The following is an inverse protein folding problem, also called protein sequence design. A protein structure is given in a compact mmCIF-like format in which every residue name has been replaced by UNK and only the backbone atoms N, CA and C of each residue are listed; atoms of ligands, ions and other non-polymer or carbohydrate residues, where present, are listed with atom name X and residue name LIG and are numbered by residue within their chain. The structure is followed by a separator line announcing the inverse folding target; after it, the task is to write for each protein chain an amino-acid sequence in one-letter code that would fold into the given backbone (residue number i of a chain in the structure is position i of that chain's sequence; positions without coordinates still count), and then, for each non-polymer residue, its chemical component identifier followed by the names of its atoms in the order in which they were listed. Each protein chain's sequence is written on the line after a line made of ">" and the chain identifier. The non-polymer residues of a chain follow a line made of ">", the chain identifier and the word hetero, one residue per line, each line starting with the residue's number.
data_IF_694163384446
#
_entry.id   IF_694163384446
#
_cell.length_a   1.000
_cell.length_b   1.000
_cell.length_c   1.000
_cell.angle_alpha   90.00
_cell.angle_beta   90.00
_cell.angle_gamma   90.00
#
_symmetry.space_group_name_H-M   'P 1'
#
loop_
_entity.id
_entity.type
_entity.pdbx_description
1 polymer ?
#
# COMPACT_ATOMS: atom_id res chain seq x y z
N UNK A 1 6.53 3.05 15.60
CA UNK A 1 5.52 3.21 14.94
C UNK A 1 5.68 2.02 13.19
N UNK A 2 6.45 2.46 12.28
CA UNK A 2 5.87 1.35 11.30
C UNK A 2 7.14 0.11 11.25
N UNK A 3 8.22 0.38 12.02
CA UNK A 3 8.60 -1.66 12.41
C UNK A 3 7.38 -2.65 13.32
N UNK A 4 6.19 -1.79 13.90
CA UNK A 4 5.02 -2.61 14.61
C UNK A 4 4.35 -2.49 13.36
N UNK A 5 3.67 -1.63 13.06
CA UNK A 5 2.83 -1.88 11.60
C UNK A 5 3.07 -2.78 10.60
N UNK A 6 4.61 -3.23 10.28
CA UNK A 6 5.09 -4.06 9.13
C UNK A 6 4.94 -6.12 10.25
N UNK A 7 5.35 -5.42 11.28
CA UNK A 7 5.38 -6.82 12.12
C UNK A 7 3.47 -7.34 12.41
N UNK A 8 2.58 -6.17 12.52
CA UNK A 8 1.48 -6.45 13.03
C UNK A 8 0.45 -7.32 11.68
N UNK A 9 1.21 -6.32 10.40
CA UNK A 9 0.55 -7.12 8.86
C UNK A 9 1.18 -8.78 8.53
N UNK A 10 2.43 -8.54 8.88
CA UNK A 10 3.35 -10.31 8.65
C UNK A 10 2.04 -11.26 9.53
N UNK A 11 1.60 -10.73 10.91
CA UNK A 11 1.35 -11.47 11.81
C UNK A 11 -0.33 -11.70 11.75
N UNK A 12 -0.70 -10.72 11.38
CA UNK A 12 -2.11 -10.68 10.96
C UNK A 12 -2.68 -11.94 9.33
N UNK A 13 -1.96 -11.52 8.83
CA UNK A 13 -1.66 -11.69 7.45
C UNK A 13 -1.21 -13.76 7.55
N UNK A 14 -0.65 -13.70 8.30
CA UNK A 14 -0.01 -15.75 8.53
C UNK A 14 -0.85 -16.15 9.72
N UNK A 15 -1.35 -15.37 10.63
CA UNK A 15 -2.87 -15.56 11.13
C UNK A 15 -4.13 -16.26 10.13
N UNK A 16 -4.42 -15.49 9.80
CA UNK A 16 -5.33 -15.87 8.34
C UNK A 16 -5.29 -16.81 7.52
N UNK A 17 -4.09 -17.23 7.00
CA UNK A 17 -3.38 -18.02 6.03
C UNK A 17 -3.30 -19.32 6.97
N UNK A 18 -2.72 -19.10 8.10
CA UNK A 18 -2.45 -20.68 8.84
C UNK A 18 -4.57 -20.62 9.34
N UNK A 19 -5.15 -20.35 9.47
CA UNK A 19 -6.71 -20.89 9.73
C UNK A 19 -7.12 -20.91 8.74
N UNK A 20 -6.58 -20.52 7.05
CA UNK A 20 -7.26 -21.31 6.19
C UNK A 20 -6.99 -22.77 5.79
N UNK A 21 -5.39 -22.63 5.89
CA UNK A 21 -5.16 -23.70 6.09
C UNK A 21 -5.54 -25.24 6.80
N UNK A 22 -5.64 -25.05 8.24
CA UNK A 22 -6.40 -26.02 9.25
C UNK A 22 -7.71 -26.07 8.78
N UNK A 23 -8.21 -24.94 8.55
CA UNK A 23 -9.97 -25.27 7.52
C UNK A 23 -9.52 -26.07 6.43
N UNK A 24 -9.26 -26.03 5.99
CA UNK A 24 -9.04 -26.62 4.11
C UNK A 24 -8.75 -28.60 4.91
N UNK A 25 -6.95 -28.34 5.33
CA UNK A 25 -6.76 -30.02 5.79
C UNK A 25 -8.05 -30.69 6.72
N UNK A 26 -8.67 -30.28 7.49
CA UNK A 26 -9.81 -30.44 8.90
C UNK A 26 -10.69 -31.15 7.40
N UNK A 27 -11.36 -30.53 6.35
CA UNK A 27 -12.11 -30.50 5.34
C UNK A 27 -12.13 -31.89 4.46
N UNK A 28 -10.41 -31.64 3.95
CA UNK A 28 -9.97 -32.84 3.29
C UNK A 28 -10.49 -33.86 4.14
N UNK A 29 -9.88 -34.45 5.48
CA UNK A 29 -9.63 -35.18 5.97
C UNK A 29 -11.17 -35.67 6.08
N UNK A 30 -12.13 -34.94 6.72
CA UNK A 30 -13.61 -35.27 6.99
C UNK A 30 -14.07 -35.69 6.24
N UNK A 31 -13.71 -35.01 4.90
CA UNK A 31 -13.95 -35.63 3.56
C UNK A 31 -14.09 -36.92 3.05
N UNK A 32 -12.39 -37.29 3.30
CA UNK A 32 -11.91 -38.29 2.93
C UNK A 32 -12.41 -39.75 3.69
N UNK A 33 -12.13 -39.40 5.22
CA UNK A 33 -13.05 -40.10 6.24
C UNK A 33 -14.45 -40.71 6.03
N UNK A 34 -15.27 -40.40 5.25
CA UNK A 34 -16.56 -39.99 5.03
C UNK A 34 -17.04 -40.63 3.78
N UNK A 35 -15.46 -40.33 2.80
CA UNK A 35 -15.86 -41.35 1.43
C UNK A 35 -15.47 -42.88 1.90
N UNK A 36 -14.22 -43.20 2.62
CA UNK A 36 -13.67 -44.50 2.77
C UNK A 36 -14.59 -45.57 3.57
N UNK A 37 -15.07 -44.42 4.40
CA UNK A 37 -16.55 -45.45 5.48
C UNK A 37 -17.38 -45.32 4.44
N UNK A 38 -18.09 -44.54 3.33
CA UNK A 38 -19.44 -45.16 3.08
C UNK A 38 -18.98 -46.06 1.70
N UNK A 39 -17.19 -46.14 1.16
CA UNK A 39 -17.41 -47.68 0.04
C UNK A 39 -17.30 -48.90 1.46
N UNK A 40 -16.95 -48.75 2.66
CA UNK A 40 -17.01 -49.46 3.70
C UNK A 40 -18.22 -50.05 3.67
N UNK A 41 -19.39 -49.25 4.03
CA UNK A 41 -20.88 -49.96 4.08
C UNK A 41 -21.18 -50.30 2.70
N UNK A 42 -20.87 -49.79 1.77
CA UNK A 42 -21.56 -50.42 0.65
C UNK A 42 -21.07 -51.69 0.17
N UNK A 43 -20.01 -51.85 0.73
CA UNK A 43 -19.49 -53.38 0.10
C UNK A 43 -20.16 -54.50 1.34
N UNK A 44 -20.50 -54.04 2.78
CA UNK A 44 -20.86 -54.46 3.78
C UNK A 44 -22.44 -54.92 3.37
N UNK A 45 -23.23 -53.87 3.11
CA UNK A 45 -24.28 -54.62 2.04
C UNK A 45 -24.69 -55.09 1.09
N UNK A 46 -23.20 -55.12 0.17
CA UNK A 46 -23.37 -56.06 -1.17
C UNK A 46 -23.08 -57.63 -0.70
N UNK A 47 -22.30 -57.35 0.34
CA UNK A 47 -21.82 -59.14 0.42
C UNK A 47 -23.15 -59.47 1.58
N UNK A 48 -23.71 -58.92 2.65
CA UNK A 48 -25.16 -59.45 2.63
C UNK A 48 -26.17 -59.66 1.54
N UNK A 49 -26.41 -58.98 0.57
CA UNK A 49 -26.95 -59.07 -0.51
C UNK A 49 -26.66 -60.42 -1.33
N UNK A 50 -25.75 -61.22 -1.41
CA UNK A 50 -25.14 -62.30 -1.58
C UNK A 50 -25.14 -61.65 -3.32
N UNK A 51 -24.58 -60.67 -3.54
CA UNK A 51 -24.62 -60.29 -4.67
C UNK A 51 -22.66 -60.25 -4.53
N UNK A 52 -22.18 -61.35 -5.65
CA UNK A 52 -20.66 -60.52 -6.00
C UNK A 52 -20.00 -59.79 -5.94
N UNK A 53 -19.37 -59.23 -4.99
CA UNK A 53 -18.69 -57.64 -5.18
C UNK A 53 -17.45 -57.78 -6.40
N UNK A 54 -18.48 -57.41 -7.11
CA UNK A 54 -17.50 -56.54 -8.20
C UNK A 54 -16.22 -55.84 -8.08
N UNK A 55 -15.05 -56.45 -8.15
CA UNK A 55 -13.76 -55.69 -8.35
C UNK A 55 -13.84 -55.14 -6.63
N UNK A 56 -13.44 -55.42 -5.51
CA UNK A 56 -12.89 -54.95 -4.08
C UNK A 56 -11.64 -54.74 -4.28
N UNK A 57 -11.20 -53.48 -3.72
CA UNK A 57 -10.25 -53.15 -2.93
C UNK A 57 -9.92 -53.65 -1.47
N UNK A 58 -10.67 -53.98 -1.18
CA UNK A 58 -10.87 -53.86 0.45
C UNK A 58 -10.60 -55.32 0.46
N UNK A 59 -10.05 -55.83 1.65
CA UNK A 59 -10.17 -57.27 2.14
C UNK A 59 -11.61 -57.46 2.48
N UNK A 60 -12.12 -58.92 2.49
CA UNK A 60 -13.40 -58.97 3.40
C UNK A 60 -13.66 -60.34 3.68
N UNK A 61 -14.41 -60.38 4.50
CA UNK A 61 -14.90 -62.00 4.71
C UNK A 61 -16.12 -61.59 5.61
N UNK A 62 -17.03 -62.69 5.23
CA UNK A 62 -18.00 -63.20 5.73
C UNK A 62 -18.18 -64.96 6.78
N UNK A 63 -19.28 -64.32 7.70
CA UNK A 63 -19.39 -65.35 8.71
C UNK A 63 -20.97 -66.27 8.51
N UNK A 64 -20.87 -67.07 7.95
CA UNK A 64 -22.57 -67.55 8.62
C UNK A 64 -23.06 -68.61 8.96
N UNK A 65 -23.64 -68.81 10.25
CA UNK A 65 -23.51 -69.47 11.23
C UNK A 65 -25.14 -69.83 10.91
N UNK A 66 -25.34 -71.86 11.25
CA UNK A 66 -26.03 -72.31 10.69
C UNK A 66 -26.98 -72.42 12.39
N UNK A 67 -28.50 -73.19 12.12
CA UNK A 67 -28.96 -73.47 13.50
C UNK A 67 -28.19 -74.06 14.27
N UNK A 68 -27.13 -75.04 14.01
CA UNK A 68 -26.25 -76.25 14.78
C UNK A 68 -25.22 -75.81 15.54
N UNK A 69 -25.02 -74.20 15.14
CA UNK A 69 -24.42 -73.53 16.51
C UNK A 69 -22.76 -73.50 15.44
N UNK A 70 -22.59 -74.09 14.21
CA UNK A 70 -21.60 -74.25 13.15
C UNK A 70 -21.32 -73.13 12.05
N UNK A 71 -20.17 -72.34 12.35
CA UNK A 71 -20.35 -71.39 11.44
C UNK A 71 -18.95 -71.76 10.22
N UNK A 72 -19.48 -70.98 9.38
CA UNK A 72 -18.69 -70.81 7.91
C UNK A 72 -17.79 -69.50 7.60
N UNK A 73 -17.00 -69.67 7.62
CA UNK A 73 -15.86 -68.48 6.71
C UNK A 73 -15.79 -68.34 5.78
N UNK A 74 -16.51 -67.51 4.60
CA UNK A 74 -16.43 -67.52 3.19
C UNK A 74 -15.56 -65.72 2.74
N UNK A 75 -14.53 -65.29 2.28
CA UNK A 75 -14.21 -63.82 1.88
C UNK A 75 -12.54 -64.57 1.17
N UNK A 76 -12.20 -63.27 1.07
CA UNK A 76 -10.87 -62.63 0.30
C UNK A 76 -10.09 -61.73 1.42
N UNK A 77 -9.62 -61.99 2.18
CA UNK A 77 -8.69 -61.13 3.45
C UNK A 77 -7.79 -61.72 3.32
N UNK A 78 -6.14 -61.03 3.88
CA UNK A 78 -5.04 -61.26 4.77
C UNK A 78 -5.55 -62.17 5.88
N UNK A 79 -6.48 -61.81 6.83
CA UNK A 79 -6.76 -62.02 8.35
C UNK A 79 -6.95 -63.68 8.32
N UNK A 80 -6.01 -63.93 9.20
CA UNK A 80 -6.23 -65.19 9.76
C UNK A 80 -7.29 -65.70 10.20
N UNK A 81 -8.26 -65.90 9.09
CA UNK A 81 -9.88 -66.92 8.99
C UNK A 81 -9.24 -67.83 9.44
N UNK A 82 -8.56 -68.92 9.73
CA UNK A 82 -8.43 -70.29 10.28
C UNK A 82 -8.33 -70.56 11.56
N UNK A 83 -7.89 -69.49 12.37
CA UNK A 83 -7.90 -69.16 13.49
C UNK A 83 -9.20 -69.47 14.51
N UNK A 84 -9.48 -70.84 14.84
CA UNK A 84 -11.11 -70.55 15.16
C UNK A 84 -10.85 -69.59 16.67
N UNK A 85 -9.84 -70.05 17.35
CA UNK A 85 -9.99 -68.84 18.63
C UNK A 85 -9.60 -67.48 18.47
N UNK A 86 -9.31 -66.79 17.06
CA UNK A 86 -9.72 -65.26 17.02
C UNK A 86 -11.00 -65.21 16.68
N UNK A 87 -11.65 -65.93 15.60
CA UNK A 87 -12.82 -66.34 15.17
C UNK A 87 -13.98 -66.12 16.32
N UNK A 88 -13.91 -66.40 17.48
CA UNK A 88 -14.74 -66.65 18.24
C UNK A 88 -14.42 -65.37 19.24
N UNK A 89 -13.26 -64.48 18.93
CA UNK A 89 -13.39 -63.46 19.86
C UNK A 89 -14.04 -62.78 19.35
N UNK A 90 -13.50 -62.53 17.93
CA UNK A 90 -14.53 -61.29 17.35
C UNK A 90 -15.86 -61.55 16.91
N UNK A 91 -16.49 -62.77 17.01
CA UNK A 91 -17.95 -62.58 17.17
C UNK A 91 -18.46 -62.93 18.33
N UNK A 92 -17.94 -62.63 19.63
CA UNK A 92 -18.27 -62.38 20.86
C UNK A 92 -18.22 -60.98 20.86
N UNK A 93 -17.16 -60.47 20.46
CA UNK A 93 -17.03 -58.67 20.55
C UNK A 93 -18.68 -58.28 20.13
N UNK A 94 -18.45 -59.08 18.93
CA UNK A 94 -19.81 -58.39 18.24
C UNK A 94 -21.62 -58.45 18.69
N UNK A 95 -21.39 -60.16 19.55
CA UNK A 95 -22.48 -60.21 20.37
C UNK A 95 -22.54 -59.13 21.58
N UNK A 96 -21.31 -58.45 22.13
CA UNK A 96 -21.55 -58.05 23.39
C UNK A 96 -22.11 -56.52 22.72
N UNK A 97 -21.70 -55.90 21.40
CA UNK A 97 -21.95 -55.13 21.29
C UNK A 97 -23.47 -54.53 21.16
N UNK A 98 -24.06 -55.95 20.65
CA UNK A 98 -25.32 -55.97 20.54
C UNK A 98 -25.79 -55.09 19.07
N UNK A 99 -25.28 -54.18 18.57
CA UNK A 99 -26.02 -53.48 17.34
C UNK A 99 -25.54 -54.18 15.59
N UNK A 100 -26.35 -53.89 14.79
CA UNK A 100 -26.49 -54.22 13.42
C UNK A 100 -25.24 -54.11 12.59
N UNK A 101 -24.87 -52.72 13.13
CA UNK A 101 -23.36 -52.52 12.84
C UNK A 101 -22.55 -51.66 13.13
N UNK A 102 -20.82 -51.90 13.32
CA UNK A 102 -20.30 -51.46 14.24
C UNK A 102 -18.55 -51.72 13.22
N UNK A 103 -17.73 -51.24 14.90
CA UNK A 103 -16.44 -51.13 14.80
C UNK A 103 -15.42 -52.42 15.33
N UNK A 104 -14.83 -53.08 15.13
CA UNK A 104 -14.23 -53.62 16.32
C UNK A 104 -12.35 -52.95 15.98
N UNK A 105 -12.60 -52.18 16.53
CA UNK A 105 -11.23 -50.63 16.41
C UNK A 105 -9.94 -52.20 16.60
N UNK A 106 -10.03 -52.92 17.70
CA UNK A 106 -8.80 -53.60 18.13
C UNK A 106 -8.26 -54.50 17.16
N UNK A 107 -9.24 -54.68 16.01
CA UNK A 107 -8.71 -55.38 14.60
C UNK A 107 -9.00 -54.66 13.33
N UNK A 108 -9.36 -53.72 13.58
CA UNK A 108 -9.83 -52.30 12.03
C UNK A 108 -10.52 -52.90 11.75
N UNK A 109 -11.71 -53.81 12.65
CA UNK A 109 -12.91 -54.65 11.53
C UNK A 109 -13.84 -53.95 11.58
N UNK A 110 -14.51 -53.47 10.37
CA UNK A 110 -16.27 -53.11 10.54
C UNK A 110 -16.65 -54.19 9.94
N UNK A 111 -17.82 -54.21 10.70
CA UNK A 111 -19.26 -55.18 10.61
C UNK A 111 -20.46 -54.69 10.44
N UNK A 112 -20.98 -55.73 10.08
CA UNK A 112 -22.64 -55.60 9.67
C UNK A 112 -22.86 -57.11 10.33
N UNK A 113 -24.51 -57.19 10.55
CA UNK A 113 -25.30 -58.21 10.74
C UNK A 113 -26.67 -58.48 9.99
N UNK A 114 -26.52 -59.56 9.28
CA UNK A 114 -28.18 -59.63 8.70
C UNK A 114 -28.49 -61.06 9.29
N UNK A 115 -30.05 -60.70 10.28
CA UNK A 115 -30.80 -61.50 10.82
C UNK A 115 -31.59 -62.21 9.68
N UNK A 116 -31.42 -63.45 9.39
CA UNK A 116 -32.73 -64.49 9.39
C UNK A 116 -33.29 -65.01 9.72
N UNK A 117 -34.50 -65.74 9.06
CA UNK A 117 -35.23 -66.54 10.25
C UNK A 117 -34.18 -67.80 10.75
N UNK A 118 -33.47 -68.39 9.75
CA UNK A 118 -32.68 -69.91 9.99
C UNK A 118 -31.32 -69.16 10.47
N UNK A 119 -30.57 -68.57 9.44
CA UNK A 119 -29.24 -68.16 9.98
C UNK A 119 -28.88 -66.74 9.85
N UNK A 120 -27.97 -66.44 10.42
CA UNK A 120 -27.48 -65.12 10.94
C UNK A 120 -25.95 -64.97 9.87
N UNK A 121 -25.86 -63.97 9.33
CA UNK A 121 -24.53 -63.45 8.33
C UNK A 121 -24.16 -62.66 8.97
N UNK A 122 -23.26 -62.42 9.08
CA UNK A 122 -22.20 -60.94 9.66
C UNK A 122 -20.99 -61.21 8.30
N UNK A 123 -21.57 -60.01 8.04
CA UNK A 123 -19.94 -59.43 7.13
C UNK A 123 -18.92 -58.35 7.61
N UNK A 124 -17.94 -58.65 7.36
CA UNK A 124 -16.81 -57.92 8.14
C UNK A 124 -15.59 -57.26 7.13
N UNK A 125 -15.47 -56.09 7.38
CA UNK A 125 -14.10 -55.12 5.72
C UNK A 125 -13.34 -55.05 6.74
N UNK A 126 -11.99 -55.18 6.37
CA UNK A 126 -10.90 -54.71 6.90
C UNK A 126 -10.66 -53.49 6.78
N UNK A 127 -10.41 -52.66 7.57
CA UNK A 127 -10.29 -51.19 7.04
C UNK A 127 -9.06 -50.29 7.64
N UNK A 128 -8.07 -51.39 7.34
CA UNK A 128 -6.54 -51.39 8.10
C UNK A 128 -5.87 -50.09 7.12
N UNK A 129 -6.15 -50.28 5.79
CA UNK A 129 -5.31 -49.36 4.50
C UNK A 129 -6.60 -48.20 4.69
N UNK A 130 -7.57 -48.19 5.10
CA UNK A 130 -8.13 -46.84 5.40
C UNK A 130 -7.50 -45.91 6.78
N UNK A 131 -7.10 -46.84 7.76
CA UNK A 131 -6.37 -45.68 8.66
C UNK A 131 -5.03 -45.48 8.17
N UNK A 132 -4.36 -46.63 7.44
CA UNK A 132 -3.22 -45.82 6.79
C UNK A 132 -3.02 -44.78 5.70
N UNK A 133 -4.14 -44.69 4.99
CA UNK A 133 -4.30 -43.68 4.10
C UNK A 133 -4.91 -42.52 4.71
N UNK A 134 -5.54 -42.32 6.01
CA UNK A 134 -5.89 -41.30 6.47
C UNK A 134 -4.53 -40.65 7.15
N UNK A 135 -3.73 -41.39 7.89
CA UNK A 135 -2.33 -41.08 8.76
C UNK A 135 -1.73 -40.74 7.41
N UNK A 136 -1.34 -41.21 6.39
CA UNK A 136 -0.56 -40.61 5.43
C UNK A 136 -1.15 -39.29 4.98
N UNK A 137 -2.45 -39.22 4.72
CA UNK A 137 -2.66 -37.65 4.85
C UNK A 137 -2.80 -36.66 5.46
N UNK A 138 -2.48 -37.25 6.99
CA UNK A 138 -2.17 -36.29 8.03
C UNK A 138 -0.60 -35.55 7.64
N UNK A 139 0.11 -36.84 7.81
CA UNK A 139 1.36 -36.95 7.22
C UNK A 139 1.78 -35.85 6.13
N UNK A 140 1.53 -35.69 5.01
CA UNK A 140 1.24 -35.06 4.00
C UNK A 140 0.95 -33.95 4.20
N UNK A 141 -0.50 -33.38 4.82
CA UNK A 141 -1.03 -32.11 5.39
C UNK A 141 0.18 -31.37 5.83
N UNK A 142 0.76 -32.35 6.92
CA UNK A 142 1.38 -31.40 8.15
C UNK A 142 2.40 -31.22 7.45
N UNK A 143 3.09 -31.87 6.55
CA UNK A 143 4.43 -31.02 5.76
C UNK A 143 4.10 -30.37 4.52
N UNK A 144 3.21 -30.17 3.68
CA UNK A 144 2.97 -29.39 2.75
C UNK A 144 2.09 -27.81 3.36
N UNK A 145 1.51 -28.21 4.86
CA UNK A 145 1.29 -27.10 5.53
C UNK A 145 2.67 -26.58 6.24
N UNK A 146 3.43 -26.75 6.50
CA UNK A 146 4.60 -26.11 6.84
C UNK A 146 5.57 -25.69 5.79
N UNK A 147 5.33 -26.06 4.39
CA UNK A 147 6.61 -25.58 3.40
C UNK A 147 5.60 -24.22 2.65
N UNK A 148 4.52 -24.59 3.01
CA UNK A 148 3.27 -23.70 2.55
C UNK A 148 4.05 -21.88 3.07
N UNK A 149 3.82 -22.31 4.87
CA UNK A 149 3.95 -21.47 5.72
C UNK A 149 5.52 -20.67 5.53
N UNK A 150 6.26 -20.97 5.46
CA UNK A 150 7.63 -20.83 5.07
C UNK A 150 7.37 -19.80 3.71
N UNK A 151 7.00 -20.55 3.06
CA UNK A 151 6.74 -19.66 1.22
C UNK A 151 5.84 -18.81 1.69
N UNK A 152 4.59 -18.89 2.25
CA UNK A 152 3.63 -17.67 2.61
C UNK A 152 4.56 -16.93 3.29
N UNK A 153 5.77 -16.94 4.65
CA UNK A 153 5.88 -16.31 5.49
C UNK A 153 6.90 -14.93 4.22
N UNK A 154 7.69 -15.67 3.48
CA UNK A 154 8.84 -15.22 2.06
C UNK A 154 8.48 -14.32 1.42
N UNK A 155 6.86 -14.42 1.49
CA UNK A 155 5.88 -13.34 0.15
C UNK A 155 5.34 -12.56 1.30
N UNK A 156 5.12 -12.63 2.72
CA UNK A 156 4.48 -11.32 3.26
C UNK A 156 5.64 -10.93 4.07
N UNK A 157 6.78 -11.08 4.05
CA UNK A 157 8.21 -10.12 3.71
C UNK A 157 8.16 -9.53 2.79
N UNK A 158 8.28 -9.93 1.53
CA UNK A 158 8.42 -8.80 0.77
C UNK A 158 7.13 -7.86 0.27
N UNK A 159 6.12 -8.55 0.68
CA UNK A 159 5.42 -7.75 0.83
C UNK A 159 5.02 -6.23 1.67
N UNK A 160 5.20 -6.73 2.51
CA UNK A 160 4.93 -6.45 3.90
C UNK A 160 6.03 -5.14 3.73
N UNK A 161 7.24 -5.14 3.14
CA UNK A 161 8.45 -3.98 2.50
C UNK A 161 7.71 -2.98 1.47
N UNK A 162 7.14 -3.77 0.18
CA UNK A 162 6.87 -3.08 -1.20
C UNK A 162 5.56 -2.02 -0.41
N UNK A 163 4.54 -2.50 0.72
CA UNK A 163 3.63 -1.65 0.81
C UNK A 163 3.70 -0.71 2.11
N UNK A 164 4.47 -1.22 2.88
CA UNK A 164 5.10 -0.19 4.26
C UNK A 164 6.28 0.91 3.48
N UNK A 165 6.94 0.60 2.11
CA UNK A 165 7.51 1.75 1.94
C UNK A 165 7.41 2.79 1.76
N UNK A 166 6.40 3.35 0.48
CA UNK A 166 5.68 4.33 0.50
C UNK A 166 5.27 5.29 1.22
N UNK A 167 4.33 4.56 2.24
CA UNK A 167 4.23 5.11 3.67
C UNK A 167 5.21 5.74 4.44
N UNK A 168 6.12 4.87 4.65
CA UNK A 168 7.02 5.45 5.31
C UNK A 168 8.09 6.56 4.52
N UNK A 169 8.16 6.57 3.36
CA UNK A 169 8.61 7.87 2.39
C UNK A 169 7.80 9.04 2.95
N UNK A 170 5.96 8.84 2.42
CA UNK A 170 5.44 9.86 2.97
C UNK A 170 5.83 10.56 4.30
N UNK A 171 5.73 9.97 5.26
CA UNK A 171 5.51 10.15 6.93
C UNK A 171 7.10 11.09 7.18
N UNK A 172 8.55 10.28 6.44
CA UNK A 172 9.65 10.98 6.71
C UNK A 172 9.42 11.99 5.87
N UNK A 173 8.95 12.80 4.64
CA UNK A 173 8.42 13.86 4.14
C UNK A 173 7.56 15.05 5.11
N UNK A 174 6.98 14.24 5.60
CA UNK A 174 6.05 15.16 6.59
C UNK A 174 6.95 15.27 7.65
N UNK A 175 7.14 14.29 8.05
CA UNK A 175 8.71 14.77 9.18
C UNK A 175 9.64 15.82 9.57
N UNK A 176 9.90 15.94 7.87
CA UNK A 176 11.09 16.72 7.40
C UNK A 176 10.45 18.14 6.99
N UNK A 177 9.07 18.21 6.50
CA UNK A 177 8.89 19.29 6.81
C UNK A 177 7.59 20.09 8.05
N UNK A 178 7.42 19.45 9.05
CA UNK A 178 7.53 19.59 10.99
C UNK A 178 8.47 20.69 10.64
N UNK A 179 9.67 19.70 10.65
CA UNK A 179 11.05 20.26 11.17
C UNK A 179 11.17 21.60 10.41
N UNK A 180 11.74 22.05 9.33
CA UNK A 180 12.09 22.84 8.28
C UNK A 180 11.17 24.13 8.84
N UNK A 181 9.35 23.56 9.11
CA UNK A 181 8.83 24.48 9.31
C UNK A 181 8.79 25.30 10.83
N UNK A 182 9.30 24.62 11.96
CA UNK A 182 9.45 24.94 12.56
C UNK A 182 11.13 25.88 12.56
N UNK A 183 11.80 25.51 12.05
CA UNK A 183 13.31 26.29 12.07
C UNK A 183 12.88 27.59 11.44
N UNK A 184 12.57 27.81 10.20
CA UNK A 184 12.36 28.99 9.74
C UNK A 184 11.38 29.96 9.75
N UNK A 185 10.32 29.20 11.21
CA UNK A 185 9.51 30.27 11.97
C UNK A 185 10.16 30.72 13.35
N UNK A 186 11.33 29.71 13.80
CA UNK A 186 11.89 30.51 14.62
C UNK A 186 12.65 31.79 14.59
N UNK A 187 13.82 31.65 13.56
CA UNK A 187 14.54 32.96 13.27
C UNK A 187 13.63 34.20 12.95
N UNK A 188 12.68 34.33 12.03
CA UNK A 188 12.05 35.49 12.18
C UNK A 188 11.65 36.22 13.31
N UNK A 189 11.04 35.21 14.17
CA UNK A 189 10.32 35.25 15.74
C UNK A 189 11.38 35.90 16.84
N UNK A 190 12.61 35.36 16.29
CA UNK A 190 13.85 35.58 17.05
C UNK A 190 14.22 36.99 17.07
N UNK A 191 14.08 37.37 15.58
CA UNK A 191 14.13 39.30 15.26
C UNK A 191 13.82 40.04 15.37
N UNK A 192 12.67 39.66 15.38
CA UNK A 192 10.76 40.59 16.39
C UNK A 192 11.51 40.72 17.26
N UNK A 193 11.21 39.77 18.47
CA UNK A 193 11.76 39.56 19.77
C UNK A 193 12.97 40.18 20.28
N UNK A 194 14.17 40.70 19.93
CA UNK A 194 15.16 41.27 19.60
C UNK A 194 14.90 42.40 19.28
N UNK A 195 14.30 42.84 18.60
CA UNK A 195 14.12 44.07 18.11
C UNK A 195 12.57 44.78 18.88
N UNK A 196 12.10 44.23 19.06
CA UNK A 196 11.16 44.73 20.51
C UNK A 196 11.51 44.86 21.54
N UNK A 197 12.86 44.03 22.23
CA UNK A 197 13.26 44.70 23.36
C UNK A 197 14.19 45.54 23.43
N UNK A 198 15.17 46.01 21.97
CA UNK A 198 15.61 47.13 21.33
C UNK A 198 14.95 47.98 21.46
N UNK A 199 13.72 48.41 21.13
CA UNK A 199 13.23 49.43 20.61
C UNK A 199 12.59 49.61 22.62
N UNK A 200 11.78 48.87 23.08
CA UNK A 200 11.75 49.10 24.40
C UNK A 200 12.94 49.95 24.81
N UNK A 201 14.63 49.79 24.84
CA UNK A 201 14.93 50.75 25.53
C UNK A 201 15.79 51.96 24.73
N UNK A 202 15.39 52.23 23.43
CA UNK A 202 15.75 53.06 22.61
C UNK A 202 14.40 54.22 22.48
N UNK A 203 15.27 55.37 22.63
CA UNK A 203 13.99 56.57 22.65
C UNK A 203 13.41 56.89 21.17
N UNK A 204 12.50 57.23 21.38
CA UNK A 204 11.60 57.58 20.15
C UNK A 204 12.04 58.70 19.47
N UNK A 205 12.66 59.16 19.33
CA UNK A 205 13.29 60.66 18.93
C UNK A 205 15.05 59.94 17.99
N UNK A 206 15.04 58.58 18.53
CA UNK A 206 16.72 58.26 17.54
C UNK A 206 15.93 57.44 16.69
N UNK A 207 16.64 57.69 15.74
CA UNK A 207 16.51 57.47 14.01
C UNK A 207 16.71 55.53 13.82
N UNK A 208 17.46 55.10 14.77
CA UNK A 208 17.26 53.61 15.13
C UNK A 208 15.87 52.82 15.69
N UNK A 209 15.05 54.02 16.06
CA UNK A 209 13.70 53.66 16.68
C UNK A 209 12.81 52.69 15.05
N UNK A 210 13.04 53.99 14.54
CA UNK A 210 12.31 53.44 13.02
C UNK A 210 12.74 52.33 12.00
N UNK A 211 14.10 52.01 12.36
CA UNK A 211 14.79 51.26 12.03
C UNK A 211 14.38 49.91 12.76
N UNK A 212 13.66 49.42 13.98
CA UNK A 212 13.64 48.47 14.48
C UNK A 212 12.48 48.35 14.06
N UNK A 213 11.41 49.25 14.08
CA UNK A 213 9.73 49.09 13.50
C UNK A 213 9.83 48.43 12.36
N UNK A 214 10.36 48.69 10.96
CA UNK A 214 10.79 48.87 9.91
C UNK A 214 11.08 47.03 9.88
N UNK A 215 12.24 47.15 10.53
CA UNK A 215 12.55 44.99 10.89
C UNK A 215 11.28 44.22 11.28
N UNK A 216 10.75 44.82 12.22
CA UNK A 216 10.05 43.85 13.29
C UNK A 216 8.66 43.58 12.18
N UNK A 217 8.14 45.14 11.44
CA UNK A 217 7.35 45.10 10.18
C UNK A 217 7.79 43.80 8.94
N UNK A 218 8.58 43.83 8.27
CA UNK A 218 9.28 43.00 7.06
C UNK A 218 9.30 41.67 7.92
N UNK A 219 10.58 41.51 9.62
CA UNK A 219 9.87 39.98 9.82
C UNK A 219 8.56 39.17 9.60
N UNK A 220 7.36 40.23 10.37
CA UNK A 220 5.81 39.94 10.35
C UNK A 220 5.64 38.98 9.36
N UNK A 221 5.64 39.85 8.04
CA UNK A 221 5.23 39.92 6.95
C UNK A 221 5.88 38.82 6.02
N UNK A 222 7.24 38.34 6.26
CA UNK A 222 8.29 37.17 6.07
C UNK A 222 7.03 35.67 6.64
N UNK A 223 6.55 36.22 8.01
CA UNK A 223 5.76 34.72 8.91
C UNK A 223 4.99 34.46 8.36
N UNK A 224 3.97 35.77 8.02
CA UNK A 224 2.88 35.49 7.24
C UNK A 224 2.59 34.44 5.97
N UNK A 225 4.12 35.40 4.95
CA UNK A 225 3.95 34.46 3.63
C UNK A 225 4.39 33.45 3.70
N UNK A 226 5.37 32.44 4.49
CA UNK A 226 5.49 31.37 5.20
C UNK A 226 4.42 30.77 5.44
N UNK A 227 3.67 31.20 6.39
CA UNK A 227 1.86 30.35 6.79
C UNK A 227 1.85 30.45 5.50
N UNK A 228 1.31 31.38 4.91
CA UNK A 228 0.57 31.14 3.85
C UNK A 228 0.94 30.30 2.75
N UNK A 229 2.58 30.13 2.83
CA UNK A 229 2.54 28.85 1.69
C UNK A 229 2.09 27.75 2.02
N UNK A 230 2.44 27.70 3.62
CA UNK A 230 2.38 26.58 4.14
C UNK A 230 0.68 25.52 4.25
N UNK A 231 0.21 26.48 4.26
CA UNK A 231 -1.69 25.91 4.03
C UNK A 231 -1.62 25.62 2.65
N UNK A 232 -1.17 26.33 1.78
CA UNK A 232 -1.18 26.35 0.31
C UNK A 232 -1.11 25.02 -0.08
N UNK A 233 0.14 24.67 0.47
CA UNK A 233 1.13 23.05 -0.02
C UNK A 233 0.10 22.16 0.97
N UNK A 234 -0.43 22.67 2.33
CA UNK A 234 -1.47 21.51 2.98
C UNK A 234 -2.18 21.11 2.24
N UNK A 235 -3.13 22.42 2.05
CA UNK A 235 -4.31 21.87 1.42
C UNK A 235 -4.17 21.18 0.43
N UNK A 236 -3.32 21.42 -0.55
CA UNK A 236 -3.06 20.42 -1.62
C UNK A 236 -3.28 19.27 -1.18
N UNK A 237 -2.20 18.83 -0.47
CA UNK A 237 -1.54 17.45 -0.29
C UNK A 237 -3.28 16.52 0.10
N UNK A 238 -4.05 17.36 0.26
CA UNK A 238 -5.62 16.59 1.21
C UNK A 238 -6.32 16.45 -0.01
N UNK A 239 -5.75 16.82 -1.44
CA UNK A 239 -7.11 16.95 -2.41
C UNK A 239 -8.31 17.41 -2.31
N UNK A 240 -8.08 18.27 -1.25
CA UNK A 240 -9.40 19.35 -1.25
C UNK A 240 -9.72 20.54 -1.68
N UNK A 241 -9.00 20.73 -2.90
CA UNK A 241 -8.76 21.99 -3.67
C UNK A 241 -9.60 21.75 -4.51
N UNK A 242 -11.04 21.43 -4.25
CA UNK A 242 -12.08 21.99 -4.91
C UNK A 242 -11.99 23.70 -5.60
N UNK A 243 -10.92 24.08 -5.83
CA UNK A 243 -11.44 25.04 -6.46
C UNK A 243 -12.29 24.85 -7.70
N UNK A 244 -12.74 26.16 -8.17
CA UNK A 244 -13.65 26.18 -8.95
C UNK A 244 -13.24 26.20 -10.15
N UNK A 245 -12.94 25.62 -11.04
CA UNK A 245 -11.68 25.31 -12.13
C UNK A 245 -12.88 26.61 -12.89
N UNK A 246 -12.66 27.94 -13.98
CA UNK A 246 -13.63 28.08 -14.39
C UNK A 246 -13.11 28.32 -15.86
N UNK A 247 -13.39 28.76 -17.01
CA UNK A 247 -13.08 28.94 -18.33
C UNK A 247 -12.48 30.58 -17.85
N UNK A 248 -11.11 30.75 -18.24
CA UNK A 248 -10.45 31.60 -18.03
C UNK A 248 -9.08 32.17 -19.40
N UNK A 249 -8.83 33.50 -19.79
CA UNK A 249 -7.85 33.93 -20.95
C UNK A 249 -6.61 34.16 -20.19
N UNK A 250 -5.83 32.88 -20.15
CA UNK A 250 -4.91 32.92 -19.76
C UNK A 250 -3.66 34.10 -20.17
N UNK A 251 -3.84 34.24 -21.30
CA UNK A 251 -3.09 35.31 -22.40
C UNK A 251 -3.01 36.44 -21.74
N UNK A 252 -4.32 36.97 -21.09
CA UNK A 252 -5.16 38.68 -20.38
C UNK A 252 -4.13 38.39 -18.63
N UNK A 253 -4.37 37.09 -17.86
CA UNK A 253 -3.82 36.71 -17.22
C UNK A 253 -2.38 37.34 -16.51
N UNK A 254 -1.48 36.57 -17.32
CA UNK A 254 -0.29 36.52 -17.55
C UNK A 254 -0.17 37.82 -17.62
N UNK A 255 -0.57 38.34 -18.68
CA UNK A 255 -0.43 40.53 -19.29
C UNK A 255 0.01 41.19 -18.13
N UNK A 256 -1.49 40.65 -17.01
CA UNK A 256 -2.12 42.04 -16.16
C UNK A 256 -0.58 41.41 -15.04
N UNK A 257 -0.56 40.18 -14.52
CA UNK A 257 0.58 39.55 -13.45
C UNK A 257 2.06 40.41 -13.66
N UNK A 258 2.35 40.39 -14.74
CA UNK A 258 3.99 41.01 -15.41
C UNK A 258 3.64 42.17 -15.55
N UNK A 259 2.65 43.37 -15.31
CA UNK A 259 3.02 45.43 -14.91
C UNK A 259 3.70 45.18 -13.63
N UNK A 260 3.38 44.98 -12.57
CA UNK A 260 3.51 45.23 -11.25
C UNK A 260 4.79 45.07 -11.28
N UNK A 261 5.91 44.00 -12.17
CA UNK A 261 7.22 43.53 -12.21
C UNK A 261 8.45 43.96 -12.86
N UNK A 262 7.97 45.24 -13.81
CA UNK A 262 8.85 45.85 -14.82
C UNK A 262 9.43 46.82 -13.99
N UNK A 263 8.48 47.91 -13.47
CA UNK A 263 9.32 48.67 -12.30
C UNK A 263 10.63 48.11 -11.28
N UNK A 264 10.06 46.90 -10.68
CA UNK A 264 10.62 46.34 -9.57
C UNK A 264 12.07 45.62 -10.78
N UNK A 265 12.36 45.27 -11.63
CA UNK A 265 13.25 44.45 -12.17
C UNK A 265 13.40 45.27 -12.95
N UNK A 266 13.48 46.69 -13.35
CA UNK A 266 14.40 47.91 -13.96
C UNK A 266 14.86 48.41 -12.57
N UNK A 267 15.07 48.87 -10.99
CA UNK A 267 15.21 49.06 -10.18
C UNK A 267 16.89 48.06 -10.19
N UNK A 268 16.48 46.66 -10.12
CA UNK A 268 17.76 45.97 -10.32
C UNK A 268 18.55 45.49 -12.04
N UNK A 269 18.24 46.60 -12.64
CA UNK A 269 18.96 46.37 -13.90
C UNK A 269 18.62 45.24 -14.60
N UNK A 270 17.68 44.58 -14.90
CA UNK A 270 16.95 43.78 -15.60
C UNK A 270 15.58 44.88 -16.82
N UNK A 271 15.75 44.09 -17.27
CA UNK A 271 15.05 44.14 -18.93
C UNK A 271 14.01 43.15 -18.77
N UNK A 272 12.69 43.28 -18.33
CA UNK A 272 11.55 42.46 -18.60
C UNK A 272 10.95 42.37 -20.16
N UNK A 273 11.22 41.07 -20.99
CA UNK A 273 10.58 41.32 -22.26
C UNK A 273 9.37 40.37 -21.71
N UNK A 274 7.98 40.67 -22.88
CA UNK A 274 7.31 39.75 -22.67
C UNK A 274 6.88 39.32 -24.13
N UNK A 275 6.44 37.81 -24.53
CA UNK A 275 6.35 37.72 -25.93
C UNK A 275 4.82 36.55 -25.22
N UNK A 276 3.81 37.29 -25.72
CA UNK A 276 2.47 36.51 -25.31
C UNK A 276 1.50 36.47 -26.26
N UNK A 277 1.57 35.25 -26.90
CA UNK A 277 0.39 34.78 -27.69
C UNK A 277 -0.54 35.03 -27.34
N UNK A 278 -1.85 35.47 -28.00
CA UNK A 278 -3.25 36.60 -27.91
C UNK A 278 -4.12 34.88 -27.67
N UNK A 279 -5.32 34.95 -27.02
CA UNK A 279 -6.58 34.70 -26.82
C UNK A 279 -5.92 32.87 -26.41
N UNK A 280 -5.01 32.45 -25.25
CA UNK A 280 -4.79 32.05 -24.78
C UNK A 280 -6.46 31.04 -23.84
N UNK A 281 -6.82 30.21 -23.82
CA UNK A 281 -7.99 30.30 -22.89
C UNK A 281 -7.81 28.36 -22.64
N UNK A 282 -7.99 28.70 -20.98
CA UNK A 282 -7.79 26.87 -20.73
C UNK A 282 -8.77 27.28 -19.10
N UNK A 283 -9.49 26.25 -18.73
CA UNK A 283 -10.07 25.88 -17.56
C UNK A 283 -9.11 25.56 -16.26
N UNK A 284 -9.26 26.92 -15.38
CA UNK A 284 -8.50 26.88 -14.21
C UNK A 284 -8.58 28.12 -12.86
N UNK A 285 -8.41 27.99 -11.86
CA UNK A 285 -8.19 29.14 -10.74
C UNK A 285 -7.44 29.87 -11.42
N UNK A 286 -7.74 31.17 -11.63
CA UNK A 286 -7.53 32.34 -11.79
C UNK A 286 -6.42 32.94 -10.36
N UNK A 287 -6.65 32.49 -9.91
CA UNK A 287 -5.77 33.10 -8.22
C UNK A 287 -4.75 32.51 -8.76
N UNK A 288 -4.96 31.16 -8.84
CA UNK A 288 -3.39 30.24 -8.60
C UNK A 288 -2.86 30.26 -9.68
N UNK A 289 -3.41 30.29 -10.59
CA UNK A 289 -2.56 30.73 -11.95
C UNK A 289 -1.90 31.73 -11.99
N UNK A 290 -2.06 33.27 -11.48
CA UNK A 290 -1.64 34.19 -10.59
C UNK A 290 -0.77 34.12 -9.91
N UNK A 291 -0.57 33.00 -9.38
CA UNK A 291 0.43 32.94 -8.31
C UNK A 291 1.79 31.76 -8.70
N UNK A 292 1.13 30.84 -9.83
CA UNK A 292 2.42 30.91 -10.71
C UNK A 292 3.39 31.79 -11.48
N UNK A 293 2.50 32.81 -11.76
CA UNK A 293 3.36 33.26 -12.68
C UNK A 293 4.08 34.34 -11.79
N UNK A 294 3.53 35.01 -10.72
CA UNK A 294 4.15 35.83 -9.80
C UNK A 294 5.62 35.21 -8.92
N UNK A 295 5.48 33.56 -8.48
CA UNK A 295 6.61 33.00 -7.97
C UNK A 295 7.49 32.77 -9.24
N UNK A 296 7.06 32.49 -10.37
CA UNK A 296 7.82 32.48 -11.49
C UNK A 296 9.45 33.59 -11.92
N UNK A 297 8.78 34.79 -11.73
CA UNK A 297 9.01 36.30 -12.02
C UNK A 297 9.90 36.84 -10.88
N UNK A 298 9.56 36.51 -9.36
CA UNK A 298 9.78 36.83 -8.39
C UNK A 298 11.36 36.12 -8.17
N UNK A 299 11.20 34.65 -8.39
CA UNK A 299 12.37 33.97 -8.58
C UNK A 299 13.30 34.50 -9.77
N UNK A 300 12.94 34.85 -10.78
CA UNK A 300 13.60 35.05 -11.59
C UNK A 300 14.36 36.53 -11.55
N UNK A 301 13.51 37.32 -10.98
CA UNK A 301 14.10 38.66 -10.59
C UNK A 301 14.99 38.37 -9.29
N UNK A 302 14.71 37.48 -8.13
CA UNK A 302 15.83 37.36 -7.05
C UNK A 302 17.69 36.43 -7.50
N UNK A 303 17.49 35.92 -8.84
CA UNK A 303 18.53 35.25 -8.98
C UNK A 303 19.29 35.66 -10.24
N UNK A 304 18.84 36.37 -10.76
CA UNK A 304 19.30 37.07 -12.27
C UNK A 304 20.57 37.80 -11.93
N UNK A 305 21.43 37.60 -13.11
CA UNK A 305 22.51 38.72 -13.05
C UNK A 305 21.51 39.78 -14.09
N UNK A 306 22.10 41.17 -13.99
CA UNK A 306 21.91 42.67 -14.98
C UNK A 306 21.86 41.76 -16.42
N UNK A 307 20.71 41.77 -16.78
CA UNK A 307 20.29 41.75 -18.26
C UNK A 307 18.37 41.53 -18.82
N UNK A 308 18.35 40.49 -19.39
CA UNK A 308 17.05 40.85 -19.91
C UNK A 308 16.40 39.39 -19.23
N UNK A 309 15.59 39.61 -18.85
CA UNK A 309 14.56 38.29 -18.07
C UNK A 309 13.30 38.51 -19.57
N UNK A 310 13.19 37.28 -19.67
CA UNK A 310 11.83 36.92 -20.82
C UNK A 310 10.80 35.97 -20.54
N UNK A 311 9.43 36.48 -20.59
CA UNK A 311 8.14 35.66 -20.39
C UNK A 311 8.02 35.39 -21.82
N UNK A 312 7.53 34.12 -21.90
CA UNK A 312 6.85 33.68 -23.24
C UNK A 312 5.71 32.60 -22.93
N UNK A 313 4.54 33.27 -23.64
CA UNK A 313 3.54 32.00 -23.64
C UNK A 313 2.99 31.76 -24.99
N UNK A 314 2.88 30.67 -25.35
CA UNK A 314 2.48 30.08 -26.87
C UNK A 314 1.80 28.56 -26.16
N UNK A 315 1.09 28.64 -27.28
CA UNK A 315 0.36 27.64 -27.77
C UNK A 315 1.06 26.39 -28.36
N UNK A 316 1.32 25.34 -27.90
CA UNK A 316 1.67 24.42 -28.18
C UNK A 316 0.59 22.65 -27.85
N UNK A 317 0.30 22.90 -29.37
CA UNK A 317 -0.62 21.66 -29.87
C UNK A 317 -2.11 21.70 -28.51
N UNK A 318 -2.40 20.86 -27.88
CA UNK A 318 -3.47 21.16 -27.12
C UNK A 318 -3.15 21.77 -25.54
N UNK A 319 -2.07 22.60 -25.35
CA UNK A 319 -1.40 23.07 -23.91
C UNK A 319 -1.04 24.47 -24.28
N UNK A 320 -1.02 25.17 -23.25
CA UNK A 320 -0.73 26.71 -23.28
C UNK A 320 1.10 26.53 -22.85
N UNK A 321 1.82 26.82 -23.04
CA UNK A 321 3.44 26.84 -22.25
C UNK A 321 3.86 28.02 -21.96
N UNK A 322 3.64 28.19 -20.75
CA UNK A 322 4.83 29.37 -20.46
C UNK A 322 5.90 29.05 -19.92
N UNK A 323 7.00 30.12 -20.27
CA UNK A 323 8.61 30.20 -19.77
C UNK A 323 9.04 31.30 -19.09
N UNK A 324 9.90 30.97 -18.53
CA UNK A 324 10.64 32.38 -17.83
C UNK A 324 11.76 31.71 -17.43
N UNK A 325 12.57 32.67 -18.61
CA UNK A 325 14.02 32.87 -18.82
C UNK A 325 14.73 33.78 -18.13
N UNK A 326 16.16 33.70 -17.51
CA UNK A 326 16.74 34.91 -16.64
C UNK A 326 18.29 34.79 -16.83
N UNK A 327 19.13 35.44 -17.17
CA UNK A 327 20.57 35.02 -16.80
C UNK A 327 20.53 34.92 -15.50
N UNK A 328 21.40 33.84 -14.99
CA UNK A 328 21.79 33.55 -13.84
C UNK A 328 23.44 32.42 -13.75
N UNK A 329 23.56 32.44 -12.56
CA UNK A 329 24.40 30.68 -12.51
C UNK A 329 23.52 29.60 -13.03
N UNK A 330 24.62 29.05 -13.65
CA UNK A 330 23.57 27.46 -14.28
C UNK A 330 23.19 26.71 -12.97
N UNK A 331 22.31 26.02 -12.90
CA UNK A 331 21.56 25.11 -11.90
C UNK A 331 22.47 23.35 -12.38
N UNK A 332 23.15 23.08 -11.15
CA UNK A 332 23.16 21.68 -11.31
C UNK A 332 22.08 20.62 -11.49
N UNK A 333 22.23 19.47 -12.77
CA UNK A 333 21.15 18.70 -13.21
C UNK A 333 20.91 17.83 -11.67
N UNK A 334 21.45 17.72 -10.36
CA UNK A 334 21.39 17.25 -9.25
C UNK A 334 20.24 18.00 -8.56
N UNK A 335 20.33 19.65 -8.63
CA UNK A 335 19.76 20.52 -8.16
C UNK A 335 18.26 20.94 -8.72
N UNK A 336 18.56 20.61 -10.36
CA UNK A 336 17.13 20.82 -11.12
C UNK A 336 16.16 19.86 -10.82
N UNK A 337 16.61 18.71 -10.09
CA UNK A 337 15.39 18.01 -9.87
C UNK A 337 14.83 18.27 -8.42
N UNK A 338 15.49 18.67 -7.16
CA UNK A 338 15.41 19.41 -6.09
C UNK A 338 14.34 20.20 -5.88
N UNK A 339 14.81 21.08 -6.84
CA UNK A 339 14.57 22.87 -6.45
C UNK A 339 12.44 22.87 -6.18
N UNK A 340 11.98 22.33 -6.59
CA UNK A 340 10.90 22.09 -6.58
C UNK A 340 10.52 21.58 -5.36
N UNK A 341 11.87 20.78 -4.14
CA UNK A 341 11.40 20.27 -2.55
C UNK A 341 11.26 21.64 -2.14
N UNK A 342 10.56 21.00 -1.32
CA UNK A 342 9.67 22.51 -0.21
C UNK A 342 10.66 22.36 1.10
N UNK A 343 11.23 23.50 0.84
CA UNK A 343 12.39 24.25 1.72
C UNK A 343 13.67 23.89 1.33
N UNK A 344 13.70 23.81 0.03
CA UNK A 344 15.20 23.56 -0.76
C UNK A 344 15.45 24.55 -1.51
N UNK A 345 17.10 24.55 -1.12
CA UNK A 345 17.62 26.00 -2.18
C UNK A 345 19.06 25.36 -2.27
N UNK A 346 19.46 25.85 -3.48
CA UNK A 346 20.71 25.47 -3.99
C UNK A 346 22.24 26.04 -2.81
N UNK A 347 21.95 27.48 -2.47
CA UNK A 347 22.74 27.91 -1.45
C UNK A 347 22.05 28.39 -0.33
N UNK A 348 22.10 27.74 0.67
CA UNK A 348 22.01 27.92 2.35
C UNK A 348 22.91 29.33 2.41
N UNK A 349 24.07 30.01 1.99
CA UNK A 349 24.33 30.81 2.58
C UNK A 349 24.03 32.44 1.82
N UNK A 350 23.40 31.95 0.98
CA UNK A 350 22.63 33.52 0.74
C UNK A 350 21.27 33.82 1.16
N UNK A 351 21.13 33.75 2.75
CA UNK A 351 20.35 34.03 3.75
C UNK A 351 19.88 35.40 3.42
N UNK A 352 20.15 36.25 2.80
CA UNK A 352 19.74 38.05 2.84
C UNK A 352 18.68 38.23 1.71
N UNK A 353 18.19 36.81 0.91
CA UNK A 353 16.77 36.95 -0.31
C UNK A 353 15.47 37.33 0.38
N UNK A 354 15.57 36.36 1.32
CA UNK A 354 13.85 36.14 2.44
C UNK A 354 13.19 35.49 1.86
N UNK A 355 13.68 34.69 0.65
CA UNK A 355 13.34 33.39 0.56
C UNK A 355 13.10 31.74 1.34
N UNK A 356 12.31 31.50 2.02
CA UNK A 356 11.84 29.97 2.46
C UNK A 356 12.21 28.90 1.75
N UNK A 357 12.39 29.43 0.55
CA UNK A 357 12.46 27.58 -0.72
C UNK A 357 11.12 27.14 -1.11
N UNK A 358 9.48 28.00 -0.84
CA UNK A 358 8.50 26.69 -0.74
C UNK A 358 8.15 27.20 -2.26
N UNK A 359 8.15 28.62 -2.78
CA UNK A 359 7.67 29.00 -3.82
C UNK A 359 7.60 28.07 -5.17
N UNK A 360 8.84 27.36 -5.20
CA UNK A 360 8.88 26.96 -6.54
C UNK A 360 8.13 25.23 -6.02
N UNK A 361 7.66 24.71 -5.04
CA UNK A 361 7.08 23.91 -4.68
C UNK A 361 5.49 24.11 -4.51
N UNK A 362 5.17 25.61 -4.30
CA UNK A 362 3.37 25.97 -4.58
C UNK A 362 3.45 25.51 -6.05
N UNK A 363 4.34 26.43 -6.75
CA UNK A 363 4.13 26.72 -8.21
C UNK A 363 4.10 24.97 -8.89
N UNK A 364 4.68 24.15 -8.47
CA UNK A 364 4.50 22.82 -8.81
C UNK A 364 3.02 21.97 -8.49
N UNK A 365 3.00 22.11 -7.22
CA UNK A 365 1.17 21.98 -6.70
C UNK A 365 0.26 22.45 -7.53
N UNK A 366 0.54 23.34 -7.74
CA UNK A 366 -0.74 24.23 -8.54
C UNK A 366 -0.45 23.96 -10.01
N UNK A 367 0.05 23.74 -10.74
CA UNK A 367 0.40 23.05 -12.01
C UNK A 367 -0.23 21.80 -11.30
N UNK A 368 0.16 21.17 -11.23
CA UNK A 368 0.08 19.74 -10.68
C UNK A 368 -1.31 19.48 -10.70
N UNK A 369 -2.11 20.07 -9.62
CA UNK A 369 -3.68 20.29 -9.92
C UNK A 369 -4.35 20.50 -11.05
N UNK A 370 -3.79 21.55 -11.76
CA UNK A 370 -4.29 21.72 -13.37
C UNK A 370 -4.53 21.28 -14.18
N UNK A 371 -3.70 19.84 -13.82
CA UNK A 371 -2.86 18.56 -14.95
C UNK A 371 -1.49 19.10 -15.49
N UNK A 372 -1.13 19.94 -15.23
CA UNK A 372 0.15 20.46 -15.54
C UNK A 372 1.42 19.96 -15.22
N UNK A 373 2.49 20.31 -16.12
CA UNK A 373 3.92 19.87 -15.59
C UNK A 373 4.30 21.22 -15.67
N UNK A 374 5.50 21.59 -14.49
CA UNK A 374 6.51 22.55 -14.37
C UNK A 374 7.75 22.00 -14.27
N UNK A 375 8.57 22.26 -15.33
CA UNK A 375 10.42 21.78 -15.44
C UNK A 375 11.12 22.90 -15.44
N UNK A 376 12.64 22.96 -15.30
CA UNK A 376 13.83 24.21 -15.57
C UNK A 376 14.68 23.09 -16.74
N UNK A 377 15.16 23.55 -17.57
CA UNK A 377 16.47 24.24 -18.15
C UNK A 377 17.42 24.64 -17.79
N UNK A 378 18.35 24.72 -17.47
CA UNK A 378 19.75 25.52 -17.21
C UNK A 378 20.80 25.24 -18.17
N UNK A 379 21.88 26.10 -18.45
CA UNK A 379 23.12 26.18 -19.16
C UNK A 379 23.52 27.60 -18.69
N UNK A 380 24.40 27.64 -19.59
CA UNK A 380 25.44 28.35 -18.60
C UNK A 380 25.36 30.08 -19.79
N UNK A 381 24.28 30.01 -20.40
CA UNK A 381 23.10 31.24 -20.76
C UNK A 381 22.42 31.71 -19.61
N UNK A 382 21.94 30.82 -18.91
CA UNK A 382 21.48 31.28 -17.98
C UNK A 382 19.96 29.98 -17.63
N UNK A 383 19.21 30.06 -16.80
CA UNK A 383 18.14 29.35 -16.52
C UNK A 383 16.60 29.78 -16.75
N UNK A 384 15.92 28.49 -17.77
CA UNK A 384 14.47 28.97 -17.96
C UNK A 384 13.54 27.92 -17.00
N UNK A 385 12.51 28.02 -16.64
CA UNK A 385 11.37 27.51 -16.09
C UNK A 385 10.56 27.42 -16.96
N UNK A 386 9.72 26.44 -17.64
CA UNK A 386 8.33 26.27 -18.14
C UNK A 386 7.69 25.43 -17.01
N UNK A 387 6.14 25.96 -17.79
CA UNK A 387 5.13 25.52 -17.16
C UNK A 387 4.50 25.32 -18.31
N UNK A 388 3.72 23.99 -18.23
CA UNK A 388 2.70 23.41 -19.49
C UNK A 388 1.25 22.97 -19.01
N UNK A 389 0.65 23.66 -19.29
CA UNK A 389 -1.47 23.11 -18.61
C UNK A 389 -1.74 23.03 -20.28
N UNK A 390 -3.05 21.90 -19.69
CA UNK A 390 -3.90 21.88 -20.85
C UNK A 390 -4.91 22.56 -21.15
N UNK A 391 -5.02 22.90 -22.40
CA UNK A 391 -6.38 24.18 -22.64
C UNK A 391 -7.71 23.17 -22.77
#
# INVERSE_FOLDING_TARGET
>A
MIKKLRKDFIFITMGIVTGMLIVIFALIYSFTAWNLNAQADTLLDTLLSNAQPTQTALPYFTVSTNPWGNFRVEGKTDFNIENESLMLEILDIVKEQNQQSGTIEKYNLRYRVRLSYADWKIAFVDTSSHQNTLWALVQISILVGLVSLVVFLGICILLAKWVVSPVKAAWQKQKQFISDASHELKTPLTVIMSNTELLQNTPSTDSAHDRYCENILTMSQQMRNLVEGMLTLAQADNGKVQTLFQPLNFSDLVSRTTLPFEPLLYEKNCLLRCDIAPDIHLSGSAQHLQQVVEILLDNAGKYTIPGIIRLTLTRQGRNAQLSVSNPGAPISPEDQKRIFERFYRVDQARERNGSFGLGLAIAQSIVTDHGGKIWVESNDSGNCFFVQLPL
#
